data_IF_641097287285
#
_entry.id   IF_641097287285
#
_cell.length_a   1.000
_cell.length_b   1.000
_cell.length_c   1.000
_cell.angle_alpha   90.00
_cell.angle_beta   90.00
_cell.angle_gamma   90.00
#
_symmetry.space_group_name_H-M   'P 1'
#
loop_
_entity.id
_entity.type
_entity.pdbx_description
1 polymer ?
#
# COMPACT_ATOMS: atom_id res chain seq x y z
N UNK A 1 -11.66 -9.64 5.45
CA UNK A 1 -10.27 -9.16 4.38
C UNK A 1 -9.26 -8.52 4.91
N UNK A 2 -8.23 -9.23 5.16
CA UNK A 2 -6.97 -8.75 6.33
C UNK A 2 -6.20 -7.63 5.57
N UNK A 3 -6.97 -6.49 5.69
CA UNK A 3 -5.68 -5.19 5.40
C UNK A 3 -4.51 -5.34 6.42
N UNK A 4 -2.78 -5.15 5.40
CA UNK A 4 -2.06 -4.86 6.06
C UNK A 4 -1.72 -3.52 6.01
N UNK A 5 -1.31 -2.62 7.25
CA UNK A 5 -0.74 -1.32 7.26
C UNK A 5 0.49 -1.41 7.85
N UNK A 6 1.10 -0.41 6.64
CA UNK A 6 2.43 -0.06 7.13
C UNK A 6 2.87 1.33 7.02
N UNK A 7 3.68 2.14 8.14
CA UNK A 7 4.02 3.37 7.85
C UNK A 7 5.27 3.75 7.11
N UNK A 8 4.93 4.30 5.99
CA UNK A 8 6.01 4.90 4.96
C UNK A 8 6.74 5.44 5.96
N UNK A 9 8.26 5.37 5.62
CA UNK A 9 9.08 5.62 6.34
C UNK A 9 10.49 6.18 5.40
N UNK A 10 10.88 7.50 5.52
CA UNK A 10 11.91 8.44 4.75
C UNK A 10 13.54 7.57 5.99
N UNK A 11 14.17 7.34 4.69
CA UNK A 11 15.59 6.80 4.94
C UNK A 11 16.28 7.67 5.13
N UNK A 12 15.90 8.47 3.37
CA UNK A 12 17.09 9.33 3.63
C UNK A 12 16.62 10.75 2.58
N UNK A 13 17.16 11.84 2.08
CA UNK A 13 17.27 12.67 1.34
C UNK A 13 16.03 12.44 0.42
N UNK A 14 16.12 11.43 -0.51
CA UNK A 14 15.47 11.15 -1.52
C UNK A 14 14.75 9.62 -1.99
N UNK A 15 14.74 8.57 -0.59
CA UNK A 15 14.17 7.96 -0.44
C UNK A 15 13.06 7.37 0.39
N UNK A 16 12.19 6.40 0.35
CA UNK A 16 11.05 6.31 1.12
C UNK A 16 11.14 4.56 1.13
N UNK A 17 10.72 4.24 2.46
CA UNK A 17 11.17 2.74 2.76
C UNK A 17 9.60 2.32 3.31
N UNK A 18 9.09 0.84 2.68
CA UNK A 18 8.19 0.13 3.26
C UNK A 18 8.56 -1.26 3.47
N UNK A 19 8.06 -1.88 4.58
CA UNK A 19 8.15 -3.41 4.93
C UNK A 19 7.01 -4.18 4.64
N UNK A 20 7.56 -5.17 3.91
CA UNK A 20 6.36 -6.56 3.64
C UNK A 20 6.85 -7.48 4.36
N UNK A 21 5.62 -7.93 5.14
CA UNK A 21 5.82 -9.41 5.80
C UNK A 21 6.62 -10.40 5.12
N UNK A 22 7.34 -11.47 5.63
CA UNK A 22 7.60 -12.33 4.87
C UNK A 22 6.21 -13.51 4.29
N UNK A 23 5.38 -13.48 4.85
CA UNK A 23 4.33 -14.23 5.22
C UNK A 23 3.27 -13.69 3.96
N UNK A 24 3.63 -12.66 3.64
CA UNK A 24 2.62 -12.08 2.39
C UNK A 24 3.55 -12.37 0.87
N UNK A 25 4.75 -12.39 1.09
CA UNK A 25 5.95 -12.70 0.26
C UNK A 25 5.75 -14.16 -0.16
N UNK A 26 5.42 -15.04 0.53
CA UNK A 26 5.23 -16.17 0.42
C UNK A 26 3.89 -16.70 -0.13
N UNK A 27 3.12 -16.00 0.73
CA UNK A 27 2.01 -16.21 -0.17
C UNK A 27 1.51 -15.97 -1.93
N UNK A 28 2.43 -14.95 -2.07
CA UNK A 28 2.47 -14.66 -3.44
C UNK A 28 3.29 -15.04 -4.30
N UNK A 29 3.89 -16.11 -4.00
CA UNK A 29 5.07 -16.92 -4.33
C UNK A 29 6.26 -16.15 -4.40
N UNK A 30 6.39 -15.13 -4.11
CA UNK A 30 7.88 -14.19 -4.17
C UNK A 30 9.31 -14.87 -3.59
N UNK A 31 10.09 -14.76 -5.08
CA UNK A 31 11.21 -14.95 -4.25
C UNK A 31 12.45 -13.81 -3.41
N UNK A 32 13.37 -14.20 -2.66
CA UNK A 32 14.04 -13.24 -2.50
C UNK A 32 14.68 -12.97 -3.50
N UNK A 33 15.59 -11.61 -3.77
CA UNK A 33 16.10 -10.90 -4.94
C UNK A 33 15.33 -11.01 -6.29
N UNK A 34 14.02 -11.36 -6.03
CA UNK A 34 13.19 -10.89 -7.13
C UNK A 34 12.84 -9.68 -7.70
N UNK A 35 12.78 -9.63 -9.20
CA UNK A 35 12.59 -8.37 -9.70
C UNK A 35 11.07 -8.26 -9.64
N UNK A 36 10.92 -6.49 -8.85
CA UNK A 36 9.46 -6.48 -8.69
C UNK A 36 9.35 -5.56 -9.88
N UNK A 37 8.16 -5.22 -11.14
CA UNK A 37 8.01 -4.01 -11.20
C UNK A 37 6.75 -3.22 -10.24
N UNK A 38 7.18 -1.93 -10.05
CA UNK A 38 6.25 -1.08 -9.88
C UNK A 38 5.53 -0.42 -10.94
N UNK A 39 4.60 -0.13 -11.35
CA UNK A 39 3.39 -0.34 -11.66
C UNK A 39 2.49 1.83 -10.83
N UNK A 40 2.83 2.59 -11.43
CA UNK A 40 1.90 3.38 -10.66
C UNK A 40 0.96 4.02 -11.44
N UNK A 41 -0.18 4.22 -10.91
CA UNK A 41 -1.45 5.54 -11.33
C UNK A 41 -1.72 6.22 -10.38
N UNK A 42 -2.04 7.66 -10.76
CA UNK A 42 -2.29 8.46 -10.29
C UNK A 42 -2.29 8.88 -8.33
N UNK A 43 -2.76 7.82 -7.83
CA UNK A 43 -2.99 7.41 -6.40
C UNK A 43 -2.34 6.42 -5.94
N UNK A 44 -2.49 5.64 -6.82
CA UNK A 44 -2.02 4.07 -6.18
C UNK A 44 -0.24 3.30 -7.04
N UNK A 45 0.35 2.97 -6.03
CA UNK A 45 1.19 1.99 -6.73
C UNK A 45 0.67 0.13 -6.51
N UNK A 46 1.35 0.09 -7.81
CA UNK A 46 0.81 -1.59 -8.10
C UNK A 46 2.48 -2.48 -7.98
N UNK A 47 2.38 -3.41 -7.31
CA UNK A 47 3.93 -3.91 -7.47
C UNK A 47 3.40 -6.06 -8.14
N UNK A 48 4.21 -6.10 -9.02
CA UNK A 48 3.85 -6.97 -9.70
C UNK A 48 5.38 -7.81 -10.12
N UNK A 49 5.41 -9.55 -9.92
CA UNK A 49 6.78 -9.55 -10.53
C UNK A 49 7.05 -9.18 -12.00
N UNK A 50 8.12 -8.99 -12.31
CA UNK A 50 8.79 -8.83 -13.67
C UNK A 50 7.87 -9.73 -14.63
N UNK A 51 8.49 -11.25 -14.27
CA UNK A 51 7.97 -11.97 -15.25
C UNK A 51 6.53 -11.94 -15.55
N UNK A 52 5.87 -11.28 -14.83
CA UNK A 52 4.26 -11.66 -14.62
C UNK A 52 3.97 -10.12 -15.12
N UNK A 53 4.59 -9.07 -15.27
CA UNK A 53 4.11 -7.85 -15.85
C UNK A 53 4.46 -7.48 -17.30
N UNK A 54 2.69 -7.84 -17.34
CA UNK A 54 2.26 -8.04 -18.98
C UNK A 54 2.27 -6.10 -19.46
N UNK A 55 2.56 -5.36 -18.64
CA UNK A 55 2.47 -3.63 -18.42
C UNK A 55 3.25 -3.08 -19.60
N UNK A 56 2.71 -2.43 -20.75
CA UNK A 56 2.83 -1.46 -21.58
C UNK A 56 3.39 0.05 -20.37
N UNK A 57 3.27 0.23 -19.30
CA UNK A 57 3.10 1.12 -18.47
C UNK A 57 4.76 1.41 -18.46
N UNK A 58 5.30 3.29 -18.24
CA UNK A 58 6.52 3.50 -17.66
C UNK A 58 6.91 2.77 -15.76
N UNK A 59 7.59 1.95 -15.76
CA UNK A 59 7.32 1.23 -14.22
C UNK A 59 8.38 1.66 -14.12
N UNK A 60 8.69 1.09 -12.37
CA UNK A 60 10.49 1.20 -11.84
C UNK A 60 10.58 -0.15 -11.36
N UNK A 61 11.41 -0.37 -12.05
CA UNK A 61 12.38 -2.32 -11.44
C UNK A 61 12.82 -2.05 -10.46
N UNK A 62 12.91 -3.09 -9.53
CA UNK A 62 13.39 -3.34 -8.13
C UNK A 62 13.58 -4.81 -7.48
N UNK A 63 14.49 -4.85 -7.11
CA UNK A 63 14.55 -6.21 -6.16
C UNK A 63 14.12 -6.00 -4.98
N UNK A 64 13.19 -7.59 -4.85
CA UNK A 64 12.57 -7.42 -2.96
C UNK A 64 14.19 -7.90 -2.66
N UNK A 65 14.66 -6.72 -1.55
CA UNK A 65 15.91 -6.91 -0.90
C UNK A 65 15.05 -7.52 0.49
N UNK A 66 15.60 -8.81 1.03
CA UNK A 66 15.19 -9.46 2.61
C UNK A 66 15.99 -8.30 3.46
N UNK A 67 15.33 -8.28 4.73
CA UNK A 67 15.67 -7.46 5.86
C UNK A 67 16.41 -8.66 6.81
N UNK A 68 17.16 -8.90 8.00
CA UNK A 68 17.57 -9.51 8.86
C UNK A 68 16.92 -9.74 9.52
N UNK A 69 15.39 -9.46 9.69
CA UNK A 69 14.23 -9.55 10.86
C UNK A 69 12.89 -10.21 9.79
N UNK A 70 13.89 -10.88 8.91
CA UNK A 70 12.85 -11.88 8.18
C UNK A 70 11.43 -10.94 7.54
N UNK A 71 11.70 -10.22 7.02
CA UNK A 71 10.94 -8.73 6.77
C UNK A 71 11.60 -8.57 5.08
N UNK A 72 10.76 -7.77 4.12
CA UNK A 72 11.14 -7.46 2.84
C UNK A 72 11.00 -5.98 2.82
N UNK A 73 12.29 -5.40 2.50
CA UNK A 73 12.28 -3.95 2.30
C UNK A 73 12.09 -3.52 0.84
N UNK A 74 10.90 -2.39 0.99
CA UNK A 74 10.65 -2.16 -0.29
C UNK A 74 10.96 -0.40 -0.93
N UNK A 75 12.06 -0.16 -1.29
CA UNK A 75 12.40 1.39 -1.51
C UNK A 75 11.53 1.95 -2.27
N UNK A 76 10.96 2.73 -2.08
CA UNK A 76 10.15 4.15 -3.32
C UNK A 76 11.23 5.48 -3.31
N UNK A 77 11.14 5.60 -4.64
CA UNK A 77 11.92 7.34 -4.54
C UNK A 77 10.71 8.54 -3.97
N UNK A 78 11.75 9.47 -3.56
CA UNK A 78 10.71 10.64 -2.98
C UNK A 78 9.97 10.67 -3.98
N UNK A 79 10.38 11.18 -5.72
CA UNK A 79 9.75 11.45 -6.86
C UNK A 79 8.48 10.94 -6.84
N UNK A 80 8.69 9.46 -6.82
CA UNK A 80 6.92 8.52 -7.06
C UNK A 80 6.30 8.82 -5.85
N UNK A 81 6.98 9.35 -4.31
CA UNK A 81 5.75 9.44 -3.39
C UNK A 81 5.04 10.87 -3.62
N UNK A 82 6.38 12.02 -3.98
CA UNK A 82 5.53 12.84 -4.31
C UNK A 82 4.65 13.38 -5.13
N UNK A 83 4.87 12.29 -6.50
CA UNK A 83 4.02 12.10 -7.50
C UNK A 83 2.63 11.71 -6.92
N UNK A 84 2.39 10.75 -6.47
CA UNK A 84 1.65 9.96 -5.43
C UNK A 84 0.81 10.90 -4.65
N UNK A 85 1.17 12.03 -4.05
CA UNK A 85 0.67 12.83 -2.75
C UNK A 85 1.00 12.69 -1.73
N UNK A 86 1.61 11.04 -1.28
CA UNK A 86 2.21 10.42 -0.17
C UNK A 86 3.06 11.30 1.00
N UNK A 87 3.31 10.92 2.41
CA UNK A 87 3.43 11.76 2.71
C UNK A 87 4.56 11.06 3.85
N UNK A 88 5.82 11.40 4.55
CA UNK A 88 6.60 10.79 5.82
C UNK A 88 5.42 10.81 6.82
N UNK A 89 5.77 9.40 7.14
CA UNK A 89 4.67 8.65 8.41
C UNK A 89 3.46 8.34 8.01
N UNK A 90 3.15 8.36 6.54
CA UNK A 90 1.98 8.12 6.56
C UNK A 90 1.40 6.54 6.40
N UNK A 91 0.54 6.25 6.60
CA UNK A 91 -0.36 4.65 6.32
C UNK A 91 -0.41 4.44 4.99
N UNK A 92 0.16 3.96 4.82
CA UNK A 92 -0.12 2.72 3.65
C UNK A 92 -0.64 1.65 3.55
N UNK A 93 -2.49 1.40 3.00
CA UNK A 93 -2.86 0.31 2.63
C UNK A 93 -2.22 -0.95 1.70
N UNK A 94 -2.06 -2.28 1.96
CA UNK A 94 -1.63 -3.18 1.41
C UNK A 94 -2.66 -3.48 0.91
N UNK A 95 -3.58 -3.91 -0.30
CA UNK A 95 -4.19 -4.87 -0.82
C UNK A 95 -3.47 -6.09 -1.73
N UNK A 96 -3.68 -7.06 -1.36
CA UNK A 96 -3.36 -7.80 -2.11
C UNK A 96 -4.37 -8.69 -3.00
N UNK A 97 -3.94 -8.88 -4.18
CA UNK A 97 -5.02 -9.60 -5.20
C UNK A 97 -4.11 -10.29 -6.60
N UNK A 98 -4.80 -10.94 -6.88
CA UNK A 98 -3.92 -12.51 -7.77
C UNK A 98 -2.52 -11.92 -8.22
N UNK A 99 -1.49 -12.15 -7.06
CA UNK A 99 -0.27 -12.25 -7.28
C UNK A 99 0.49 -11.39 -7.26
N UNK A 100 -0.39 -9.79 -7.14
CA UNK A 100 0.10 -8.37 -7.17
C UNK A 100 -0.19 -7.74 -5.85
N UNK A 101 0.63 -6.46 -5.01
CA UNK A 101 -0.06 -5.98 -4.03
C UNK A 101 0.28 -4.44 -4.75
N UNK A 102 -1.04 -4.07 -4.32
CA UNK A 102 -2.00 -2.51 -4.27
C UNK A 102 -1.40 -1.99 -3.09
N UNK A 103 -0.84 -0.89 -3.31
CA UNK A 103 -0.64 -0.01 -2.30
C UNK A 103 -1.08 1.49 -2.49
N UNK A 104 -2.04 1.95 -1.56
CA UNK A 104 -2.74 3.24 -1.27
C UNK A 104 -2.21 4.21 -0.15
N UNK A 105 -1.92 5.34 -0.19
CA UNK A 105 -1.81 5.97 1.08
C UNK A 105 -3.73 6.20 1.79
N UNK A 106 -3.94 5.64 2.98
CA UNK A 106 -5.17 6.01 3.90
C UNK A 106 -5.07 7.44 3.90
N UNK A 107 -6.46 7.72 3.06
CA UNK A 107 -7.20 8.77 3.54
C UNK A 107 -7.48 8.58 5.31
N UNK A 108 -7.02 9.60 6.45
CA UNK A 108 -7.88 9.92 7.37
C UNK A 108 -9.10 9.72 7.29
N UNK A 109 -9.55 8.88 7.64
CA UNK A 109 -10.72 8.26 7.43
C UNK A 109 -11.58 9.54 8.70
N UNK A 110 -11.97 10.20 7.88
CA UNK A 110 -12.99 11.49 8.52
C UNK A 110 -13.89 10.32 9.13
N UNK A 111 -14.46 10.77 10.80
CA UNK A 111 -14.56 9.38 11.65
C UNK A 111 -15.90 10.12 11.81
N UNK A 112 -16.77 9.22 10.51
CA UNK A 112 -18.45 9.83 10.36
C UNK A 112 -18.97 9.35 11.55
N UNK A 113 -18.97 10.28 12.41
CA UNK A 113 -19.93 9.76 13.63
C UNK A 113 -21.41 9.73 13.03
N UNK A 114 -21.77 8.43 12.33
CA UNK A 114 -23.14 8.51 11.90
C UNK A 114 -24.31 7.23 12.70
N UNK A 115 -23.77 8.03 14.03
CA UNK A 115 -24.46 7.43 15.58
C UNK A 115 -25.87 8.44 15.44
N UNK A 116 -26.87 8.93 14.54
CA UNK A 116 -27.96 9.55 15.03
C UNK A 116 -28.67 8.49 13.94
N UNK A 117 -29.40 7.34 15.11
CA UNK A 117 -30.26 6.65 15.02
C UNK A 117 -31.67 7.11 14.34
N UNK A 118 -32.65 6.99 13.54
CA UNK A 118 -34.37 8.08 13.41
C UNK A 118 -35.16 7.19 14.32
N UNK A 119 -35.22 8.09 15.37
CA UNK A 119 -36.62 7.67 16.19
C UNK A 119 -37.72 8.30 15.68
N UNK A 120 -38.35 7.43 14.49
CA UNK A 120 -39.65 7.68 14.11
C UNK A 120 -40.53 7.00 15.15
N UNK A 121 -41.07 8.36 15.98
CA UNK A 121 -42.29 7.68 16.96
C UNK A 121 -42.87 9.02 17.71
N UNK A 122 -44.01 9.91 17.69
CA UNK A 122 -45.32 9.38 17.29
C UNK A 122 -46.02 10.32 17.71
N UNK A 123 -47.10 10.42 17.25
CA UNK A 123 -48.24 11.67 17.88
C UNK A 123 -49.01 11.25 19.34
N UNK A 124 -49.12 12.08 20.29
CA UNK A 124 -49.77 12.43 21.07
C UNK A 124 -50.34 14.10 21.12
N UNK A 125 -51.51 14.42 20.73
CA UNK A 125 -52.64 15.87 21.48
C UNK A 125 -52.87 15.82 22.90
N UNK A 126 -52.56 17.10 22.76
CA UNK A 126 -53.65 17.54 24.19
C UNK A 126 -54.02 19.24 23.31
#
# INVERSE_FOLDING_TARGET
>A
MSSLQRRLQRTNKDQYTLTIPKQLVQLLGWSTKQKILFGFDRAKVTLSPLDTATSTSPGLVRILQRTPKDQFLLTIPKALVQLLGWKDKQEILFGFDKGKISLEATTPKQRSTNDEQPITGGEAHE
#
